data_IF_168491686135
#
_entry.id   IF_168491686135
#
_cell.length_a   1.000
_cell.length_b   1.000
_cell.length_c   1.000
_cell.angle_alpha   90.00
_cell.angle_beta   90.00
_cell.angle_gamma   90.00
#
_symmetry.space_group_name_H-M   'P 1'
#
loop_
_entity.id
_entity.type
_entity.pdbx_description
1 polymer ?
#
# COMPACT_ATOMS: atom_id res chain seq x y z
N UNK A 1 -11.75 15.37 28.23
CA UNK A 1 -12.32 15.05 26.81
C UNK A 1 -11.49 15.74 26.00
N UNK A 2 -10.53 14.85 25.09
CA UNK A 2 -9.06 15.32 23.69
C UNK A 2 -10.52 16.21 22.67
N UNK A 3 -10.02 16.93 22.78
CA UNK A 3 -10.52 17.97 21.61
C UNK A 3 -9.72 17.57 20.37
N UNK A 4 -10.42 16.52 19.24
CA UNK A 4 -10.11 16.32 18.05
C UNK A 4 -9.75 17.37 17.21
N UNK A 5 -8.08 17.31 16.99
CA UNK A 5 -7.67 18.52 15.89
C UNK A 5 -7.98 18.20 14.57
N UNK A 6 -8.39 18.54 14.18
CA UNK A 6 -9.42 19.07 12.95
C UNK A 6 -8.23 18.85 12.08
N UNK A 7 -7.56 18.06 11.32
CA UNK A 7 -6.17 18.55 10.65
C UNK A 7 -6.64 19.60 9.59
N UNK A 8 -5.99 20.66 9.79
CA UNK A 8 -5.76 21.42 8.76
C UNK A 8 -5.57 20.84 7.10
N UNK A 9 -6.70 21.11 5.89
CA UNK A 9 -6.73 21.02 4.48
C UNK A 9 -5.80 21.75 3.97
N UNK A 10 -4.52 21.80 4.25
CA UNK A 10 -3.60 22.70 3.65
C UNK A 10 -2.89 21.96 2.07
N UNK A 11 -2.74 21.15 2.04
CA UNK A 11 -1.98 20.45 0.94
C UNK A 11 -3.19 20.37 -0.55
N UNK A 12 -2.86 20.57 -1.80
CA UNK A 12 -3.62 20.76 -2.46
C UNK A 12 -3.13 19.39 -3.88
N UNK A 13 -4.39 19.07 -4.16
CA UNK A 13 -4.39 18.03 -5.28
C UNK A 13 -4.44 18.11 -6.52
N UNK A 14 -4.09 18.37 -7.52
CA UNK A 14 -4.07 19.10 -8.61
C UNK A 14 -3.92 18.47 -9.82
N UNK A 15 -5.36 17.99 -10.66
CA UNK A 15 -4.76 16.94 -11.31
C UNK A 15 -5.80 17.67 -12.62
N UNK A 16 -5.14 17.60 -13.92
CA UNK A 16 -6.23 17.83 -15.36
C UNK A 16 -6.82 17.10 -15.55
N UNK A 17 -8.21 17.37 -15.67
CA UNK A 17 -8.78 16.26 -16.25
C UNK A 17 -9.95 17.11 -17.40
N UNK A 18 -10.20 15.90 -18.46
CA UNK A 18 -10.90 16.17 -19.61
C UNK A 18 -12.34 16.49 -19.37
N UNK A 19 -13.27 17.51 -20.04
CA UNK A 19 -14.60 17.99 -20.08
C UNK A 19 -15.76 16.73 -19.40
N UNK A 20 -15.36 15.31 -20.03
CA UNK A 20 -16.22 14.34 -20.08
C UNK A 20 -16.01 13.89 -18.65
N UNK A 21 -14.75 13.24 -18.28
CA UNK A 21 -14.17 13.34 -16.79
C UNK A 21 -15.23 13.99 -15.62
N UNK A 22 -15.16 15.49 -16.01
CA UNK A 22 -15.33 16.35 -14.98
C UNK A 22 -16.93 16.54 -14.97
N UNK A 23 -17.52 16.18 -16.14
CA UNK A 23 -19.08 15.85 -15.84
C UNK A 23 -19.73 14.49 -15.06
N UNK A 24 -18.77 13.48 -15.45
CA UNK A 24 -19.36 12.22 -15.13
C UNK A 24 -19.06 12.25 -13.40
N UNK A 25 -18.25 12.89 -13.16
CA UNK A 25 -17.82 13.02 -11.45
C UNK A 25 -18.73 14.05 -10.89
N UNK A 26 -19.13 14.82 -11.67
CA UNK A 26 -20.10 16.25 -10.95
C UNK A 26 -21.52 15.07 -10.64
N UNK A 27 -21.88 14.59 -11.53
CA UNK A 27 -22.99 13.62 -11.76
C UNK A 27 -22.86 12.49 -10.45
N UNK A 28 -21.45 11.99 -10.22
CA UNK A 28 -21.19 10.70 -9.29
C UNK A 28 -21.58 11.43 -7.91
N UNK A 29 -20.88 12.79 -7.76
CA UNK A 29 -20.78 13.57 -6.71
C UNK A 29 -22.34 13.96 -5.96
N UNK A 30 -23.30 14.25 -7.46
CA UNK A 30 -24.64 14.49 -6.97
C UNK A 30 -25.19 13.71 -6.46
N UNK A 31 -25.21 12.52 -7.19
CA UNK A 31 -25.85 11.34 -6.96
C UNK A 31 -25.38 10.95 -5.16
N UNK A 32 -24.69 10.89 -5.10
CA UNK A 32 -23.40 10.51 -3.21
C UNK A 32 -24.41 11.84 -2.56
N UNK A 33 -24.73 13.06 -3.21
CA UNK A 33 -25.15 14.42 -2.33
C UNK A 33 -23.92 15.00 -1.30
N UNK A 34 -22.55 14.86 -2.07
CA UNK A 34 -21.51 15.71 -1.42
C UNK A 34 -21.13 16.32 -2.55
N UNK A 35 -19.78 17.05 -2.66
CA UNK A 35 -18.78 17.77 -3.04
C UNK A 35 -18.06 17.08 -4.04
N UNK A 36 -17.62 17.23 -5.49
CA UNK A 36 -16.69 17.09 -6.21
C UNK A 36 -15.49 17.13 -5.14
N UNK A 37 -14.92 17.23 -5.04
CA UNK A 37 -13.83 17.31 -4.32
C UNK A 37 -13.77 16.36 -3.27
N UNK A 38 -15.25 16.04 -2.51
CA UNK A 38 -15.03 14.99 -1.18
C UNK A 38 -15.73 13.82 -1.75
N UNK A 39 -16.38 13.49 -2.76
CA UNK A 39 -16.00 12.20 -3.76
C UNK A 39 -14.60 11.78 -4.68
N UNK A 40 -13.95 12.59 -5.19
CA UNK A 40 -12.95 12.38 -5.16
C UNK A 40 -11.48 12.01 -4.57
N UNK A 41 -11.60 12.71 -3.20
CA UNK A 41 -10.55 12.55 -2.25
C UNK A 41 -11.10 11.45 -1.65
N UNK A 42 -12.51 10.86 -1.39
CA UNK A 42 -12.48 9.99 -0.62
C UNK A 42 -11.88 8.17 -1.74
N UNK A 43 -12.39 8.16 -3.24
CA UNK A 43 -12.05 7.44 -3.73
C UNK A 43 -10.76 7.27 -3.85
N UNK A 44 -10.37 8.21 -4.25
CA UNK A 44 -8.50 8.06 -4.24
C UNK A 44 -7.99 8.08 -3.13
N UNK A 45 -7.92 8.04 -1.83
CA UNK A 45 -8.03 7.66 -0.50
C UNK A 45 -8.08 5.85 -0.48
N UNK A 46 -9.86 5.46 -0.47
CA UNK A 46 -9.61 3.88 -0.51
C UNK A 46 -9.03 3.23 -1.34
N UNK A 47 -8.61 3.81 -3.06
CA UNK A 47 -8.09 3.21 -3.78
C UNK A 47 -6.26 3.06 -3.54
N UNK A 48 -5.97 4.65 -2.88
CA UNK A 48 -4.18 4.33 -2.52
C UNK A 48 -4.41 3.73 -0.98
N UNK A 49 -4.93 3.62 -0.17
CA UNK A 49 -5.13 2.58 0.77
C UNK A 49 -5.07 1.00 0.67
N UNK A 50 -5.65 1.04 -0.47
CA UNK A 50 -6.14 -0.49 -0.88
C UNK A 50 -4.51 -1.20 -2.01
N UNK A 51 -3.87 -0.33 -2.72
CA UNK A 51 -2.69 -0.91 -3.10
C UNK A 51 -1.59 -0.48 -2.26
N UNK A 52 -1.30 0.49 -1.91
CA UNK A 52 -0.76 0.59 -0.34
C UNK A 52 -0.42 -1.37 0.56
N UNK A 53 -1.70 -1.40 1.14
CA UNK A 53 -1.97 -2.59 2.08
C UNK A 53 -1.71 -4.18 1.05
N UNK A 54 -1.98 -3.90 0.06
CA UNK A 54 -1.11 -5.07 -1.36
C UNK A 54 0.06 -5.30 -1.37
N UNK A 55 0.92 -3.95 -1.37
CA UNK A 55 2.40 -4.24 -1.49
C UNK A 55 3.38 -4.10 0.17
N UNK A 56 2.18 -3.78 0.98
CA UNK A 56 2.77 -4.01 2.67
C UNK A 56 2.36 -5.62 2.91
N UNK A 57 1.69 -5.87 2.95
CA UNK A 57 0.87 -6.88 3.45
C UNK A 57 0.79 -8.02 3.00
N UNK A 58 1.39 -9.08 2.85
CA UNK A 58 1.91 -10.14 2.34
C UNK A 58 0.58 -11.67 3.16
N UNK A 59 -0.40 -11.92 2.13
CA UNK A 59 -1.71 -12.56 2.79
C UNK A 59 -1.31 -13.76 2.82
N UNK A 60 -0.78 -14.77 3.66
CA UNK A 60 -0.69 -15.93 3.34
C UNK A 60 -2.00 -16.93 3.24
N UNK A 61 -2.15 -17.92 2.99
CA UNK A 61 -3.29 -18.73 2.82
C UNK A 61 -2.92 -19.85 4.16
N UNK A 62 -3.99 -20.50 4.47
CA UNK A 62 -4.14 -21.16 5.77
C UNK A 62 -2.68 -22.45 5.85
N UNK A 63 -2.54 -22.73 4.85
CA UNK A 63 -1.23 -24.13 4.46
C UNK A 63 -0.14 -22.70 4.89
N UNK A 64 -0.19 -21.58 3.83
CA UNK A 64 1.38 -21.07 3.91
C UNK A 64 1.53 -20.48 5.37
N UNK A 65 0.34 -19.96 6.27
CA UNK A 65 0.38 -19.38 7.44
C UNK A 65 1.08 -20.66 8.43
N UNK A 66 0.43 -21.62 8.23
CA UNK A 66 0.96 -22.79 9.02
C UNK A 66 2.31 -22.84 8.78
N UNK A 67 2.77 -23.10 7.73
CA UNK A 67 4.27 -23.77 7.12
C UNK A 67 5.36 -22.55 7.28
N UNK A 68 4.96 -21.08 7.26
CA UNK A 68 5.37 -20.02 7.65
C UNK A 68 5.81 -20.63 9.70
N UNK A 69 4.72 -20.57 10.37
CA UNK A 69 4.46 -20.46 11.75
C UNK A 69 5.90 -21.71 12.08
N UNK A 70 5.60 -22.83 11.35
CA UNK A 70 6.45 -23.94 11.27
C UNK A 70 8.23 -24.19 11.06
N UNK A 71 8.23 -23.21 10.09
CA UNK A 71 9.70 -22.51 9.82
C UNK A 71 9.96 -21.73 10.68
N UNK A 72 9.30 -21.16 11.32
CA UNK A 72 9.89 -19.93 12.50
C UNK A 72 10.24 -20.37 13.64
N UNK A 73 9.61 -21.17 14.28
CA UNK A 73 9.64 -22.39 15.82
C UNK A 73 10.81 -23.16 15.40
N UNK A 74 11.16 -23.94 13.80
CA UNK A 74 11.88 -24.71 13.67
C UNK A 74 13.29 -23.95 14.25
N UNK A 75 14.26 -24.88 14.54
CA UNK A 75 15.23 -24.46 14.81
C UNK A 75 16.23 -24.19 14.03
N UNK A 76 17.01 -22.75 13.96
CA UNK A 76 17.58 -22.64 12.85
C UNK A 76 19.01 -23.17 12.40
N UNK A 77 18.29 -23.77 11.16
CA UNK A 77 19.16 -25.06 9.98
C UNK A 77 20.67 -24.05 9.46
N UNK A 78 21.85 -24.52 9.42
CA UNK A 78 23.06 -23.96 8.54
C UNK A 78 22.73 -23.47 7.32
N UNK A 79 23.44 -22.79 6.64
CA UNK A 79 22.93 -22.26 5.52
C UNK A 79 23.55 -23.09 4.26
N UNK A 80 22.56 -23.47 3.31
CA UNK A 80 22.73 -24.42 2.67
C UNK A 80 24.33 -23.24 1.53
N UNK A 81 25.19 -24.84 0.85
CA UNK A 81 25.89 -24.20 0.42
C UNK A 81 25.67 -23.48 -0.85
N UNK A 82 24.61 -23.44 -1.56
CA UNK A 82 24.11 -22.53 -2.42
C UNK A 82 23.72 -20.83 -1.79
N UNK A 83 23.23 -20.87 -0.75
CA UNK A 83 23.00 -19.49 -0.06
C UNK A 83 24.37 -18.29 0.45
N UNK A 84 25.60 -19.73 0.85
CA UNK A 84 26.63 -19.23 0.83
C UNK A 84 27.15 -18.55 -0.39
N UNK A 85 26.89 -18.58 -1.18
CA UNK A 85 27.69 -18.50 -2.63
C UNK A 85 26.69 -17.16 -3.13
N UNK A 86 25.19 -17.25 -2.82
CA UNK A 86 24.70 -16.26 -3.34
C UNK A 86 25.33 -14.94 -2.06
N UNK A 87 25.43 -15.41 -1.00
CA UNK A 87 25.42 -14.02 -0.15
C UNK A 87 27.07 -13.61 -0.42
N UNK A 88 27.84 -14.11 -0.90
CA UNK A 88 29.05 -13.68 -0.98
C UNK A 88 29.24 -13.21 -2.25
N UNK A 89 28.58 -13.52 -3.54
CA UNK A 89 28.00 -12.52 -4.67
C UNK A 89 27.46 -11.56 -4.92
N UNK A 90 26.45 -11.73 -3.60
CA UNK A 90 25.68 -10.31 -3.30
C UNK A 90 26.70 -9.06 -2.78
N UNK A 91 27.37 -9.71 -1.74
CA UNK A 91 28.51 -8.99 -0.72
C UNK A 91 29.49 -8.00 -2.20
N UNK A 92 29.91 -9.08 -3.44
CA UNK A 92 30.94 -8.55 -4.71
C UNK A 92 29.65 -7.47 -5.31
N UNK A 93 28.78 -7.46 -5.33
CA UNK A 93 28.14 -7.03 -6.59
C UNK A 93 27.09 -6.00 -6.08
N UNK A 94 26.47 -5.94 -5.02
CA UNK A 94 25.57 -4.43 -4.62
C UNK A 94 26.90 -3.60 -3.44
N UNK A 95 26.78 -2.61 -4.39
CA UNK A 95 27.34 -1.59 -3.51
C UNK A 95 26.53 -0.36 -3.15
N UNK A 96 26.45 -0.66 -2.22
CA UNK A 96 25.12 0.33 -1.25
C UNK A 96 25.48 1.59 -1.34
N UNK A 97 23.65 2.19 -2.11
CA UNK A 97 23.68 3.60 -2.55
C UNK A 97 22.65 4.33 -2.10
#
# INVERSE_FOLDING_TARGET
MPAVATARRSNRLVARVTSDDKALLERAAGLEGCSVAVFVISHVRAAAEEIVRRHDTVRLSQTESRRFVEAILAPVKAPTKRMRTALDLHRKTVTER
#
